data_IF_411182365197
#
_entry.id   IF_411182365197
#
_cell.length_a   1.000
_cell.length_b   1.000
_cell.length_c   1.000
_cell.angle_alpha   90.00
_cell.angle_beta   90.00
_cell.angle_gamma   90.00
#
_symmetry.space_group_name_H-M   'P 1'
#
loop_
_entity.id
_entity.type
_entity.pdbx_description
1 polymer ?
#
# COMPACT_ATOMS: atom_id res chain seq x y z
N UNK A 1 -178.37 12.67 60.82
CA UNK A 1 -177.04 13.56 60.02
C UNK A 1 -175.99 13.87 60.71
N UNK A 2 -175.38 12.72 61.78
CA UNK A 2 -174.09 12.71 62.80
C UNK A 2 -173.24 10.79 61.91
N UNK A 3 -173.98 10.31 61.13
CA UNK A 3 -173.86 8.86 60.92
C UNK A 3 -172.77 8.74 59.77
N UNK A 4 -173.52 9.96 58.59
CA UNK A 4 -173.04 10.22 57.36
C UNK A 4 -171.44 11.13 57.44
N UNK A 5 -171.14 11.82 58.48
CA UNK A 5 -170.09 12.36 58.62
C UNK A 5 -169.25 11.84 59.39
N UNK A 6 -169.68 10.30 60.26
CA UNK A 6 -168.34 9.58 60.87
C UNK A 6 -168.30 8.65 59.66
N UNK A 7 -169.26 7.91 58.77
CA UNK A 7 -168.51 7.10 57.95
C UNK A 7 -167.80 7.95 56.39
N UNK A 8 -168.02 9.22 56.62
CA UNK A 8 -167.55 10.00 55.34
C UNK A 8 -165.59 10.61 55.83
N UNK A 9 -165.17 10.21 57.49
CA UNK A 9 -164.21 10.51 57.95
C UNK A 9 -163.65 9.68 58.02
N UNK A 10 -164.26 8.30 58.42
CA UNK A 10 -163.46 6.73 57.86
C UNK A 10 -162.83 6.65 56.93
N UNK A 11 -163.59 6.61 55.45
CA UNK A 11 -163.15 6.30 54.24
C UNK A 11 -162.09 7.51 54.00
N UNK A 12 -162.42 8.41 54.68
CA UNK A 12 -161.23 9.95 53.85
C UNK A 12 -160.40 9.49 55.13
N UNK A 13 -160.25 8.75 56.43
CA UNK A 13 -159.44 7.99 57.47
C UNK A 13 -158.71 6.50 56.38
N UNK A 14 -159.33 5.76 55.91
CA UNK A 14 -158.81 4.52 54.76
C UNK A 14 -157.78 5.18 53.83
N UNK A 15 -158.26 6.38 53.14
CA UNK A 15 -158.23 6.75 51.93
C UNK A 15 -156.44 7.02 51.95
N UNK A 16 -156.58 8.16 53.23
CA UNK A 16 -154.97 8.70 53.52
C UNK A 16 -154.21 7.70 54.57
N UNK A 17 -154.56 6.76 54.68
CA UNK A 17 -153.89 5.53 55.24
C UNK A 17 -153.37 4.58 54.06
N UNK A 18 -153.74 4.17 53.21
CA UNK A 18 -153.94 3.94 51.68
C UNK A 18 -152.37 5.00 51.00
N UNK A 19 -152.75 5.68 50.84
CA UNK A 19 -151.75 7.04 50.18
C UNK A 19 -150.73 6.78 51.23
N UNK A 20 -150.82 6.87 52.63
CA UNK A 20 -149.19 6.64 53.57
C UNK A 20 -148.44 5.37 52.95
N UNK A 21 -149.30 4.41 53.09
CA UNK A 21 -148.87 3.10 52.50
C UNK A 21 -147.90 2.85 51.84
N UNK A 22 -148.73 3.37 50.33
CA UNK A 22 -148.10 4.03 48.31
C UNK A 22 -147.11 4.96 49.28
N UNK A 23 -146.86 5.61 49.59
CA UNK A 23 -145.71 6.89 49.84
C UNK A 23 -144.67 6.22 50.34
N UNK A 24 -145.16 5.65 51.45
CA UNK A 24 -144.20 4.91 52.24
C UNK A 24 -143.02 3.77 51.59
N UNK A 25 -143.81 2.80 50.73
CA UNK A 25 -143.37 2.00 49.72
C UNK A 25 -142.62 2.23 48.80
N UNK A 26 -143.03 3.71 48.35
CA UNK A 26 -142.21 4.43 47.22
C UNK A 26 -141.16 4.80 47.54
N UNK A 27 -140.71 5.24 48.78
CA UNK A 27 -140.18 6.45 49.21
C UNK A 27 -138.87 4.97 49.27
N UNK A 28 -139.38 4.09 50.44
CA UNK A 28 -138.65 2.86 51.13
C UNK A 28 -137.88 2.32 49.85
N UNK A 29 -138.25 2.22 48.39
CA UNK A 29 -137.91 1.49 47.48
C UNK A 29 -137.15 2.84 46.88
N UNK A 30 -137.44 3.80 46.38
CA UNK A 30 -136.13 5.00 46.29
C UNK A 30 -135.21 4.62 46.79
N UNK A 31 -134.87 4.89 48.47
CA UNK A 31 -134.16 4.96 49.17
C UNK A 31 -133.13 3.55 49.00
N UNK A 32 -133.80 2.68 48.90
CA UNK A 32 -133.01 1.28 48.59
C UNK A 32 -131.81 1.33 47.22
N UNK A 33 -133.09 1.89 46.16
CA UNK A 33 -132.65 1.72 44.66
C UNK A 33 -131.17 2.61 45.05
N UNK A 34 -131.20 3.95 45.55
CA UNK A 34 -130.28 4.92 45.96
C UNK A 34 -128.74 4.55 46.36
N UNK A 35 -128.93 3.65 47.87
CA UNK A 35 -128.40 3.09 48.18
C UNK A 35 -127.51 2.04 47.60
N UNK A 36 -128.16 1.18 46.95
CA UNK A 36 -127.41 0.52 45.92
C UNK A 36 -126.52 1.34 44.91
N UNK A 37 -127.08 1.99 44.26
CA UNK A 37 -126.63 2.87 43.59
C UNK A 37 -124.82 3.72 44.06
N UNK A 38 -125.51 4.24 45.31
CA UNK A 38 -124.16 4.71 46.09
C UNK A 38 -122.90 3.56 46.26
N UNK A 39 -123.36 1.97 46.50
CA UNK A 39 -122.56 1.15 46.23
C UNK A 39 -121.55 0.74 45.29
N UNK A 40 -123.11 0.84 44.06
CA UNK A 40 -121.87 0.18 42.91
C UNK A 40 -120.47 1.85 42.50
N UNK A 41 -121.16 3.15 42.97
CA UNK A 41 -120.67 4.65 42.95
C UNK A 41 -119.20 4.17 43.58
N UNK A 42 -119.45 3.37 45.01
CA UNK A 42 -118.18 3.55 45.85
C UNK A 42 -117.25 2.30 45.18
N UNK A 43 -117.86 1.26 45.01
CA UNK A 43 -116.86 0.08 44.31
C UNK A 43 -116.31 0.65 43.19
N UNK A 44 -116.98 1.59 42.05
CA UNK A 44 -115.90 2.12 40.81
C UNK A 44 -115.16 3.26 41.14
N UNK A 45 -115.72 3.61 42.25
CA UNK A 45 -114.60 4.85 43.21
C UNK A 45 -113.12 4.33 43.61
N UNK A 46 -113.57 3.39 44.16
CA UNK A 46 -112.33 2.26 44.71
C UNK A 46 -111.75 1.60 43.21
N UNK A 47 -111.94 1.30 42.70
CA UNK A 47 -111.55 0.52 41.05
C UNK A 47 -110.82 1.61 40.46
N UNK A 48 -111.24 2.72 40.38
CA UNK A 48 -110.38 3.67 39.81
C UNK A 48 -108.93 4.43 40.43
N UNK A 49 -109.63 4.37 41.73
CA UNK A 49 -108.36 4.33 42.61
C UNK A 49 -107.13 3.32 42.68
N UNK A 50 -107.36 2.22 42.28
CA UNK A 50 -106.70 1.56 42.06
C UNK A 50 -106.07 1.64 40.77
N UNK A 51 -106.60 1.47 39.59
CA UNK A 51 -106.31 1.49 38.28
C UNK A 51 -105.24 2.76 38.84
N UNK A 52 -105.29 3.98 39.23
CA UNK A 52 -104.58 5.30 39.16
C UNK A 52 -103.34 5.07 39.58
N UNK A 53 -103.33 3.89 40.87
CA UNK A 53 -101.93 3.90 41.48
C UNK A 53 -101.34 2.65 40.73
N UNK A 54 -101.86 2.01 39.92
CA UNK A 54 -101.13 0.92 39.23
C UNK A 54 -100.34 1.83 37.66
N UNK A 55 -101.39 3.09 37.20
CA UNK A 55 -100.87 4.12 36.15
C UNK A 55 -99.28 4.42 36.83
N UNK A 56 -99.71 5.37 37.96
CA UNK A 56 -98.30 5.74 38.64
C UNK A 56 -97.08 4.91 38.71
N UNK A 57 -97.37 3.80 38.94
CA UNK A 57 -96.39 2.68 39.34
C UNK A 57 -95.69 2.62 38.21
N UNK A 58 -96.48 1.87 36.73
CA UNK A 58 -96.67 2.17 35.74
C UNK A 58 -95.52 3.16 34.75
N UNK A 59 -96.00 4.57 35.25
CA UNK A 59 -95.35 5.92 34.51
C UNK A 59 -93.78 5.70 35.51
N UNK A 60 -93.81 5.51 36.63
CA UNK A 60 -92.15 5.57 37.37
C UNK A 60 -91.43 4.17 36.62
N UNK A 61 -92.03 3.09 36.37
CA UNK A 61 -90.91 2.27 35.75
C UNK A 61 -90.73 2.54 34.53
N UNK A 62 -91.33 3.21 33.69
CA UNK A 62 -91.62 4.10 32.39
C UNK A 62 -90.17 5.06 32.22
N UNK A 63 -90.10 5.54 33.60
CA UNK A 63 -88.82 6.82 33.25
C UNK A 63 -87.66 6.65 33.93
N UNK A 64 -88.16 4.91 34.42
CA UNK A 64 -87.02 4.34 34.95
C UNK A 64 -86.00 3.44 33.84
N UNK A 65 -86.89 2.97 32.67
CA UNK A 65 -86.34 2.33 31.75
C UNK A 65 -85.67 3.32 30.97
N UNK A 66 -86.57 4.46 30.94
CA UNK A 66 -85.78 5.42 30.05
C UNK A 66 -84.50 6.09 30.33
N UNK A 67 -84.42 6.05 32.11
CA UNK A 67 -83.32 6.51 32.42
C UNK A 67 -82.00 5.37 31.78
N UNK A 68 -81.78 4.18 32.42
CA UNK A 68 -81.55 2.69 31.96
C UNK A 68 -80.94 3.24 30.16
N UNK A 69 -82.16 2.73 29.93
CA UNK A 69 -81.91 3.33 28.07
C UNK A 69 -80.51 4.81 27.47
N UNK A 70 -80.76 5.56 28.47
CA UNK A 70 -80.03 6.77 28.45
C UNK A 70 -79.18 6.57 28.83
N UNK A 71 -78.43 5.88 29.61
CA UNK A 71 -77.23 5.48 30.38
C UNK A 71 -76.43 4.49 29.20
N UNK A 72 -77.23 3.29 29.00
CA UNK A 72 -76.44 2.28 28.25
C UNK A 72 -75.95 2.99 26.77
N UNK A 73 -77.39 3.62 25.91
CA UNK A 73 -76.63 4.22 24.60
C UNK A 73 -75.40 5.08 24.98
N UNK A 74 -75.32 6.00 26.46
CA UNK A 74 -73.87 6.76 26.55
C UNK A 74 -72.85 5.67 26.33
N UNK A 75 -73.24 4.40 27.07
CA UNK A 75 -71.90 3.46 27.58
C UNK A 75 -71.53 2.53 25.63
N UNK A 76 -72.44 2.47 25.61
CA UNK A 76 -72.10 2.10 23.88
C UNK A 76 -71.94 3.00 22.68
N UNK A 77 -71.52 4.35 22.99
CA UNK A 77 -70.73 5.40 22.68
C UNK A 77 -69.51 5.48 22.86
N UNK A 78 -69.42 5.11 24.59
CA UNK A 78 -67.96 5.25 25.19
C UNK A 78 -66.94 4.04 24.33
N UNK A 79 -67.74 2.95 24.46
CA UNK A 79 -67.09 1.44 24.10
C UNK A 79 -66.82 1.84 22.70
N UNK A 80 -68.01 2.43 21.84
CA UNK A 80 -67.27 2.39 19.99
C UNK A 80 -66.18 3.24 19.93
N UNK A 81 -66.43 4.36 20.65
CA UNK A 81 -64.86 5.18 20.91
C UNK A 81 -63.55 4.51 21.46
N UNK A 82 -63.48 3.69 22.51
CA UNK A 82 -62.48 2.82 22.96
C UNK A 82 -61.61 1.67 21.57
N UNK A 83 -63.05 1.36 21.02
CA UNK A 83 -62.62 0.13 20.14
C UNK A 83 -62.43 1.04 18.77
N UNK A 84 -62.54 2.09 18.22
CA UNK A 84 -62.17 2.76 17.08
C UNK A 84 -60.55 2.85 17.74
N UNK A 85 -60.48 3.54 18.89
CA UNK A 85 -58.70 3.84 19.61
C UNK A 85 -57.93 2.47 19.86
N UNK A 86 -58.44 1.24 20.00
CA UNK A 86 -57.76 0.61 20.23
C UNK A 86 -57.58 -0.51 18.35
N UNK A 87 -58.19 -0.28 17.25
CA UNK A 87 -58.39 -0.64 16.40
C UNK A 87 -56.71 0.21 15.47
N UNK A 88 -56.89 2.01 15.74
CA UNK A 88 -55.98 2.61 15.34
C UNK A 88 -54.44 1.97 15.79
N UNK A 89 -54.32 1.42 17.41
CA UNK A 89 -52.71 1.14 17.99
C UNK A 89 -52.90 0.15 17.54
N UNK A 90 -53.75 -1.05 17.01
CA UNK A 90 -53.23 -2.07 16.64
C UNK A 90 -53.17 -2.04 15.43
N UNK A 91 -53.33 -0.79 14.13
CA UNK A 91 -52.80 -0.77 12.95
C UNK A 91 -51.43 0.02 12.62
N UNK A 92 -51.04 0.78 14.20
CA UNK A 92 -49.90 1.58 14.41
C UNK A 92 -48.64 0.47 14.69
N UNK A 93 -49.08 -0.63 15.59
CA UNK A 93 -48.09 -1.50 16.05
C UNK A 93 -48.01 -2.47 14.90
N UNK A 94 -49.34 -3.28 13.80
CA UNK A 94 -48.67 -3.66 13.13
C UNK A 94 -47.65 -3.48 11.86
N UNK A 95 -47.59 -2.00 11.59
CA UNK A 95 -47.20 -0.97 11.08
C UNK A 95 -45.29 -0.90 11.19
N UNK A 96 -45.11 -0.90 12.68
CA UNK A 96 -43.70 -1.01 13.35
C UNK A 96 -43.26 -2.68 12.98
N UNK A 97 -44.42 -3.64 13.28
CA UNK A 97 -43.84 -4.87 13.32
C UNK A 97 -42.93 -4.88 11.83
N UNK A 98 -44.07 -4.39 10.42
CA UNK A 98 -43.40 -4.96 9.39
C UNK A 98 -42.37 -3.98 9.03
N UNK A 99 -41.97 -2.98 9.71
CA UNK A 99 -40.77 -2.00 9.76
C UNK A 99 -39.29 -2.38 10.63
N UNK A 100 -39.64 -3.27 11.36
CA UNK A 100 -39.02 -3.99 12.47
C UNK A 100 -38.19 -5.43 11.73
N UNK A 101 -39.08 -6.06 10.77
CA UNK A 101 -38.99 -7.25 9.92
C UNK A 101 -37.69 -6.76 9.05
N UNK A 102 -38.31 -5.90 7.90
CA UNK A 102 -37.60 -5.33 7.20
C UNK A 102 -36.13 -4.93 7.68
N UNK A 103 -35.79 -3.93 8.70
CA UNK A 103 -34.28 -3.64 9.34
C UNK A 103 -34.02 -4.98 9.84
N UNK A 104 -34.52 -5.58 10.42
CA UNK A 104 -33.79 -7.10 10.88
C UNK A 104 -33.25 -8.25 9.64
N UNK A 105 -34.33 -8.51 8.39
CA UNK A 105 -33.71 -8.58 7.08
C UNK A 105 -32.75 -8.30 6.25
N UNK A 106 -32.39 -6.39 6.85
CA UNK A 106 -31.26 -6.16 6.50
C UNK A 106 -30.54 -6.09 6.64
N UNK A 107 -30.19 -6.22 8.40
CA UNK A 107 -28.75 -6.70 8.99
C UNK A 107 -28.42 -8.19 8.90
N UNK A 108 -29.47 -8.61 8.95
CA UNK A 108 -29.49 -10.23 8.33
C UNK A 108 -28.45 -10.35 6.85
N UNK A 109 -28.91 -9.50 6.01
CA UNK A 109 -27.72 -10.01 4.93
C UNK A 109 -26.22 -9.38 4.79
N UNK A 110 -26.24 -7.41 5.30
CA UNK A 110 -25.15 -6.79 6.43
C UNK A 110 -24.13 -8.45 6.47
N UNK A 111 -24.98 -8.73 8.08
CA UNK A 111 -23.95 -9.60 8.59
C UNK A 111 -23.30 -11.04 7.71
N UNK A 112 -24.24 -11.70 6.69
CA UNK A 112 -23.58 -12.55 5.89
C UNK A 112 -22.55 -11.85 4.64
N UNK A 113 -22.67 -10.43 4.51
CA UNK A 113 -21.90 -10.02 3.64
C UNK A 113 -20.73 -9.91 4.26
N UNK A 114 -20.85 -9.31 5.37
CA UNK A 114 -19.23 -9.35 5.78
C UNK A 114 -18.79 -10.29 6.28
N UNK A 115 -19.54 -11.04 6.96
CA UNK A 115 -18.87 -13.06 6.68
C UNK A 115 -17.87 -13.33 6.01
N UNK A 116 -18.47 -13.00 4.63
CA UNK A 116 -18.06 -13.61 3.39
C UNK A 116 -16.75 -12.71 2.91
N UNK A 117 -16.88 -11.58 3.24
CA UNK A 117 -15.54 -10.78 3.11
C UNK A 117 -14.54 -11.08 3.68
N UNK A 118 -15.09 -11.71 5.30
CA UNK A 118 -13.91 -11.52 6.42
C UNK A 118 -13.07 -13.17 5.73
N UNK A 119 -14.05 -14.38 5.81
CA UNK A 119 -13.41 -15.46 5.15
C UNK A 119 -12.24 -15.51 3.77
N UNK A 120 -12.47 -14.43 2.72
CA UNK A 120 -11.83 -13.80 2.23
C UNK A 120 -10.66 -12.84 2.30
N UNK A 121 -10.41 -11.99 3.17
CA UNK A 121 -9.50 -11.58 3.71
C UNK A 121 -8.40 -12.69 4.70
N UNK A 122 -9.31 -13.59 5.37
CA UNK A 122 -8.22 -14.85 5.79
C UNK A 122 -7.68 -15.69 5.07
N UNK A 123 -8.14 -15.81 3.87
CA UNK A 123 -7.74 -16.52 2.61
C UNK A 123 -6.31 -16.05 1.93
N UNK A 124 -6.22 -14.37 1.96
CA UNK A 124 -5.36 -13.44 1.49
C UNK A 124 -4.27 -13.35 2.06
N UNK A 125 -4.34 -13.21 3.56
CA UNK A 125 -3.80 -13.38 4.67
C UNK A 125 -2.66 -14.65 4.22
N UNK A 126 -3.61 -15.66 4.70
CA UNK A 126 -2.87 -16.79 4.31
C UNK A 126 -1.69 -17.07 3.32
N UNK A 127 -2.75 -16.69 1.79
CA UNK A 127 -1.67 -16.50 0.89
C UNK A 127 -0.65 -15.83 0.94
N UNK A 128 -0.61 -14.01 1.47
CA UNK A 128 0.52 -14.02 1.72
C UNK A 128 1.62 -14.62 2.58
N UNK A 129 1.17 -15.02 3.57
CA UNK A 129 2.00 -15.85 4.72
C UNK A 129 3.04 -16.91 3.76
N UNK A 130 2.11 -17.97 2.90
CA UNK A 130 2.69 -18.65 1.67
C UNK A 130 3.86 -18.29 1.25
N UNK A 131 3.58 -17.34 0.62
CA UNK A 131 4.60 -16.07 0.05
C UNK A 131 5.63 -15.53 0.15
N UNK A 132 5.45 -15.34 1.53
CA UNK A 132 6.70 -14.29 2.76
C UNK A 132 7.48 -15.80 2.89
N UNK A 133 7.62 -17.16 3.49
CA UNK A 133 8.10 -18.19 3.27
C UNK A 133 8.88 -18.76 2.55
N UNK A 134 7.93 -18.66 1.27
CA UNK A 134 8.47 -18.96 -0.03
C UNK A 134 9.83 -17.72 -0.48
N UNK A 135 9.26 -16.18 -0.32
CA UNK A 135 10.79 -16.36 -0.50
C UNK A 135 11.83 -15.74 0.76
N UNK A 136 11.63 -15.89 1.48
CA UNK A 136 12.81 -16.76 2.75
C UNK A 136 13.33 -17.37 2.70
N UNK A 137 12.88 -18.78 2.00
CA UNK A 137 13.49 -19.73 1.22
C UNK A 137 14.47 -19.89 0.36
N UNK A 138 14.22 -18.45 -0.62
CA UNK A 138 14.63 -18.12 -1.71
C UNK A 138 16.04 -17.15 -1.86
N UNK A 139 15.74 -16.28 -0.43
CA UNK A 139 16.95 -15.28 -0.02
C UNK A 139 18.12 -16.32 1.01
N UNK A 140 17.45 -17.48 1.52
CA UNK A 140 18.41 -18.57 1.92
C UNK A 140 19.26 -18.68 0.90
N UNK A 141 18.33 -19.56 -0.12
CA UNK A 141 19.42 -20.13 -1.22
C UNK A 141 20.55 -19.09 -1.63
N UNK A 142 20.17 -18.07 -2.24
CA UNK A 142 20.67 -17.26 -2.68
C UNK A 142 22.33 -16.18 -2.19
N UNK A 143 21.74 -16.57 -0.44
CA UNK A 143 23.16 -16.43 0.51
C UNK A 143 23.83 -17.03 0.53
N UNK A 144 23.74 -18.88 0.54
CA UNK A 144 24.51 -19.93 0.05
C UNK A 144 25.17 -19.60 -1.18
N UNK A 145 25.13 -19.93 -2.05
CA UNK A 145 25.53 -19.59 -3.45
C UNK A 145 26.03 -18.07 -3.75
N UNK A 146 25.93 -17.06 -3.09
CA UNK A 146 26.92 -15.94 -2.65
C UNK A 146 27.88 -16.13 -2.22
N UNK A 147 27.73 -17.11 -0.93
CA UNK A 147 28.89 -17.33 -0.21
C UNK A 147 29.99 -18.73 -0.95
N UNK A 148 29.31 -19.65 -1.71
CA UNK A 148 30.47 -20.80 -2.58
C UNK A 148 30.73 -19.64 -3.52
N UNK A 149 30.33 -18.74 -4.20
CA UNK A 149 31.07 -17.87 -5.21
C UNK A 149 32.22 -16.59 -4.81
N UNK A 150 31.79 -16.40 -3.10
CA UNK A 150 33.13 -15.68 -2.82
C UNK A 150 33.84 -16.48 -2.18
N UNK A 151 33.64 -18.08 -1.97
CA UNK A 151 34.97 -18.85 -1.92
C UNK A 151 35.58 -19.09 -3.21
N UNK A 152 34.97 -19.07 -4.03
CA UNK A 152 35.65 -19.51 -5.43
C UNK A 152 36.41 -18.51 -6.16
N UNK A 153 36.21 -17.34 -5.29
CA UNK A 153 36.71 -15.77 -5.89
C UNK A 153 38.29 -15.95 -4.93
N UNK A 154 37.68 -16.44 -3.86
CA UNK A 154 39.19 -16.16 -3.16
C UNK A 154 40.33 -17.60 -3.32
N UNK A 155 39.77 -17.93 -3.70
CA UNK A 155 40.73 -19.74 -4.42
C UNK A 155 41.21 -19.44 -5.65
N UNK A 156 40.25 -18.44 -6.27
CA UNK A 156 41.41 -18.03 -7.78
C UNK A 156 42.14 -17.18 -7.62
N UNK A 157 41.88 -16.49 -6.21
CA UNK A 157 42.90 -15.02 -6.45
C UNK A 157 43.93 -15.72 -5.68
N UNK A 158 43.97 -16.91 -5.09
CA UNK A 158 45.14 -17.73 -4.17
C UNK A 158 46.59 -18.27 -5.35
N UNK A 159 44.99 -18.73 -6.48
CA UNK A 159 45.80 -19.54 -7.36
C UNK A 159 46.94 -18.47 -8.69
N UNK A 160 46.02 -17.27 -8.65
CA UNK A 160 46.70 -16.06 -9.43
C UNK A 160 48.05 -15.64 -8.68
N UNK A 161 48.02 -15.68 -7.29
CA UNK A 161 48.73 -15.10 -6.75
C UNK A 161 49.89 -16.27 -6.59
N UNK A 162 50.19 -17.52 -6.93
CA UNK A 162 51.09 -18.88 -6.77
C UNK A 162 51.48 -18.87 -8.49
N UNK A 163 50.63 -18.31 -9.28
CA UNK A 163 51.60 -18.43 -10.68
C UNK A 163 52.03 -17.53 -10.60
N UNK A 164 51.65 -15.99 -10.46
CA UNK A 164 52.77 -14.89 -10.42
C UNK A 164 54.07 -14.99 -9.96
N UNK A 165 54.06 -15.98 -8.56
CA UNK A 165 55.71 -16.26 -8.07
C UNK A 165 56.17 -17.70 -8.63
N UNK A 166 55.43 -17.89 -9.68
CA UNK A 166 56.44 -18.98 -9.94
C UNK A 166 56.33 -18.54 -11.51
N UNK A 167 55.51 -16.83 -12.34
CA UNK A 167 56.16 -16.63 -13.38
C UNK A 167 57.69 -15.80 -12.70
N UNK A 168 57.75 -14.86 -11.50
CA UNK A 168 58.47 -14.08 -11.42
C UNK A 168 60.25 -15.40 -10.98
N UNK A 169 59.93 -16.58 -10.80
CA UNK A 169 60.53 -17.13 -10.22
C UNK A 169 61.57 -17.65 -11.19
N UNK A 170 60.85 -18.15 -12.30
CA UNK A 170 60.81 -18.41 -13.46
C UNK A 170 62.01 -17.56 -14.48
N UNK A 171 61.41 -16.80 -14.80
CA UNK A 171 61.66 -15.44 -15.34
C UNK A 171 63.44 -14.98 -14.87
N UNK A 172 63.21 -15.15 -13.72
CA UNK A 172 64.71 -14.74 -12.70
C UNK A 172 65.89 -16.00 -13.00
N UNK A 173 65.28 -17.20 -12.82
CA UNK A 173 66.31 -18.28 -13.06
C UNK A 173 66.29 -18.08 -14.31
N UNK A 174 65.90 -17.90 -15.69
CA UNK A 174 66.48 -17.52 -17.09
C UNK A 174 66.98 -16.96 -17.51
N UNK A 175 66.67 -14.96 -16.79
CA UNK A 175 67.87 -14.04 -16.95
C UNK A 175 69.05 -14.46 -16.36
N UNK A 176 69.23 -14.96 -15.04
CA UNK A 176 70.68 -15.35 -14.59
C UNK A 176 70.91 -16.48 -15.30
N UNK A 177 70.77 -17.83 -15.75
CA UNK A 177 71.18 -18.32 -16.88
C UNK A 177 71.72 -17.85 -18.19
N UNK A 178 70.91 -17.04 -18.38
CA UNK A 178 71.40 -16.52 -19.89
C UNK A 178 72.80 -15.41 -20.02
N UNK A 179 72.32 -14.77 -18.74
CA UNK A 179 73.52 -13.50 -17.95
C UNK A 179 74.70 -14.75 -17.86
N UNK A 180 74.72 -15.44 -17.13
CA UNK A 180 75.84 -16.34 -16.74
C UNK A 180 76.80 -16.98 -18.46
N UNK A 181 75.70 -17.74 -19.31
CA UNK A 181 75.92 -18.02 -20.31
C UNK A 181 76.33 -16.66 -21.41
N UNK A 182 75.99 -15.75 -20.77
CA UNK A 182 76.46 -14.78 -22.29
C UNK A 182 78.41 -14.49 -21.83
N UNK A 183 78.51 -14.28 -20.38
CA UNK A 183 79.25 -13.87 -19.40
C UNK A 183 80.53 -14.80 -19.92
N UNK A 184 80.45 -16.08 -19.83
CA UNK A 184 81.08 -17.56 -20.27
C UNK A 184 81.65 -17.45 -21.52
N UNK A 185 80.82 -17.05 -22.59
CA UNK A 185 80.61 -17.05 -24.40
C UNK A 185 81.54 -15.44 -24.21
N UNK A 186 81.37 -14.54 -23.58
CA UNK A 186 82.58 -13.53 -23.93
C UNK A 186 83.53 -13.63 -22.88
N UNK A 187 83.53 -14.01 -21.85
CA UNK A 187 84.96 -13.71 -21.08
C UNK A 187 86.11 -14.93 -21.51
N UNK A 188 85.61 -15.89 -22.47
CA UNK A 188 86.53 -17.20 -22.92
C UNK A 188 87.23 -16.05 -24.39
N UNK A 189 86.91 -15.29 -24.73
CA UNK A 189 87.12 -14.49 -26.21
C UNK A 189 88.34 -13.87 -26.09
N UNK A 190 89.34 -13.10 -24.77
CA UNK A 190 89.90 -12.14 -25.01
C UNK A 190 89.84 -10.44 -25.45
N UNK A 191 88.50 -10.27 -25.43
CA UNK A 191 88.17 -9.04 -25.79
C UNK A 191 87.67 -8.39 -24.31
N UNK A 192 88.69 -7.52 -23.80
CA UNK A 192 87.91 -6.63 -22.86
C UNK A 192 87.86 -5.39 -23.26
N UNK A 193 86.53 -5.15 -23.72
CA UNK A 193 86.08 -4.13 -24.20
C UNK A 193 85.64 -3.04 -22.89
N UNK A 194 86.50 -2.00 -22.71
CA UNK A 194 86.70 -1.11 -21.73
C UNK A 194 86.30 0.76 -22.11
N UNK A 195 86.01 1.64 -20.95
CA UNK A 195 85.54 2.79 -21.26
C UNK A 195 87.54 3.60 -21.37
N UNK A 196 87.72 4.16 -22.14
CA UNK A 196 89.17 4.70 -22.46
C UNK A 196 89.09 5.66 -21.52
N UNK A 197 90.41 6.00 -20.91
CA UNK A 197 90.68 7.45 -20.52
C UNK A 197 90.35 8.72 -21.36
N UNK A 198 90.27 9.96 -21.07
CA UNK A 198 90.20 11.08 -21.85
C UNK A 198 91.28 11.05 -23.05
N UNK A 199 92.18 11.08 -22.27
CA UNK A 199 93.52 11.32 -23.09
C UNK A 199 93.98 9.82 -24.14
N UNK A 200 93.47 8.87 -23.61
CA UNK A 200 93.16 7.57 -24.96
C UNK A 200 92.16 7.23 -25.85
N UNK A 201 91.10 8.03 -25.48
CA UNK A 201 90.28 8.61 -26.15
C UNK A 201 90.56 9.58 -27.47
N UNK A 202 91.18 10.61 -26.79
CA UNK A 202 92.09 11.28 -27.84
C UNK A 202 93.02 10.53 -28.51
N UNK A 203 93.92 9.99 -28.09
CA UNK A 203 94.89 9.76 -28.59
C UNK A 203 94.47 8.06 -30.27
N UNK A 204 92.93 7.37 -29.94
CA UNK A 204 92.58 6.69 -30.74
C UNK A 204 91.76 7.40 -31.97
N UNK A 205 91.21 8.96 -31.28
CA UNK A 205 90.64 9.71 -32.24
C UNK A 205 91.51 10.20 -33.18
N UNK A 206 92.97 10.46 -33.09
CA UNK A 206 93.99 11.03 -33.84
C UNK A 206 94.62 9.68 -34.38
N UNK A 207 94.50 8.71 -34.06
CA UNK A 207 94.93 7.51 -35.34
C UNK A 207 94.01 7.14 -35.81
N UNK A 208 92.75 7.23 -35.85
CA UNK A 208 91.60 6.46 -36.80
C UNK A 208 91.79 7.46 -37.96
N UNK A 209 91.29 6.17 -39.02
CA UNK A 209 91.64 7.42 -40.26
C UNK A 209 90.10 6.92 -40.91
N UNK A 210 89.34 6.86 -40.16
CA UNK A 210 87.60 6.90 -40.77
C UNK A 210 86.99 8.37 -41.41
N UNK A 211 88.16 9.49 -41.08
CA UNK A 211 87.55 10.51 -41.37
C UNK A 211 88.01 10.86 -43.39
N UNK A 212 89.12 9.95 -43.08
CA UNK A 212 89.75 10.17 -44.68
C UNK A 212 88.89 9.38 -45.35
N UNK A 213 87.69 8.86 -45.34
CA UNK A 213 86.90 8.12 -46.14
C UNK A 213 85.89 9.71 -46.85
N UNK A 214 85.66 9.24 -48.51
CA UNK A 214 84.52 10.19 -48.88
C UNK A 214 83.33 9.51 -48.39
N UNK A 215 82.50 11.10 -48.35
CA UNK A 215 81.13 10.77 -48.04
C UNK A 215 80.46 10.52 -49.70
N UNK A 216 79.79 9.42 -49.42
CA UNK A 216 78.80 9.06 -51.17
C UNK A 216 77.85 8.34 -50.39
N UNK A 217 76.64 8.10 -51.44
CA UNK A 217 75.37 7.63 -51.36
C UNK A 217 75.26 6.20 -50.64
N UNK A 218 76.48 5.66 -51.14
CA UNK A 218 77.06 3.86 -50.33
C UNK A 218 77.47 4.45 -48.72
N UNK A 219 77.94 5.62 -48.60
CA UNK A 219 78.69 5.74 -47.51
C UNK A 219 78.37 6.61 -46.37
N UNK A 220 77.80 6.72 -45.60
CA UNK A 220 77.17 8.01 -45.09
C UNK A 220 77.21 7.80 -43.60
N UNK A 221 77.27 9.04 -42.99
CA UNK A 221 77.65 8.83 -41.32
C UNK A 221 76.81 8.04 -40.41
N UNK A 222 76.22 7.38 -41.02
CA UNK A 222 75.99 5.68 -40.39
C UNK A 222 77.01 4.79 -40.05
N UNK A 223 77.89 5.04 -40.96
CA UNK A 223 78.73 4.12 -42.19
C UNK A 223 80.12 4.54 -41.32
N UNK A 224 80.71 5.82 -41.43
CA UNK A 224 81.56 6.45 -40.46
C UNK A 224 81.43 6.02 -38.85
N UNK A 225 80.20 6.36 -38.56
CA UNK A 225 80.07 5.83 -36.93
C UNK A 225 80.41 4.29 -36.88
N UNK A 226 79.56 3.85 -37.53
CA UNK A 226 79.63 2.42 -37.14
C UNK A 226 81.47 1.70 -37.36
N UNK A 227 82.24 2.05 -38.41
CA UNK A 227 83.66 1.83 -38.45
C UNK A 227 84.44 2.66 -37.38
N UNK A 228 83.72 3.94 -37.11
CA UNK A 228 84.75 4.66 -35.76
C UNK A 228 84.63 3.70 -34.81
N UNK A 229 83.77 2.91 -34.56
CA UNK A 229 83.02 2.30 -33.43
C UNK A 229 83.75 1.12 -33.87
N UNK A 230 83.85 0.46 -34.61
CA UNK A 230 84.85 -1.08 -35.19
C UNK A 230 86.07 -0.63 -34.56
N UNK A 231 86.63 0.14 -35.09
CA UNK A 231 88.00 0.59 -35.23
C UNK A 231 88.29 0.51 -33.14
N UNK A 232 87.94 1.36 -32.27
CA UNK A 232 87.31 1.46 -31.01
C UNK A 232 87.74 0.30 -30.26
N UNK A 233 86.25 -0.67 -30.92
CA UNK A 233 86.29 -1.93 -30.55
C UNK A 233 87.26 -3.02 -30.29
N UNK A 234 88.39 -2.58 -32.11
CA UNK A 234 89.88 -3.82 -32.11
C UNK A 234 91.02 -2.88 -31.02
N UNK A 235 90.66 -1.61 -31.07
CA UNK A 235 91.07 -1.05 -29.92
C UNK A 235 91.23 -1.31 -28.39
N UNK A 236 90.07 -2.29 -27.82
CA UNK A 236 89.08 -2.60 -27.11
C UNK A 236 89.36 -1.51 -26.12
N UNK A 237 88.34 -0.55 -26.95
CA UNK A 237 87.83 0.33 -26.22
C UNK A 237 85.82 0.51 -26.49
N UNK A 238 85.58 0.56 -25.54
CA UNK A 238 84.20 0.89 -25.53
C UNK A 238 83.48 1.99 -26.17
N UNK A 239 83.26 2.16 -27.47
CA UNK A 239 82.70 3.40 -27.89
C UNK A 239 81.09 3.17 -27.95
N UNK A 240 80.70 4.06 -28.01
CA UNK A 240 78.82 4.56 -28.12
C UNK A 240 78.27 4.97 -29.59
N UNK A 241 77.53 4.25 -30.05
CA UNK A 241 77.09 4.79 -31.56
C UNK A 241 76.01 5.80 -30.95
N UNK A 242 75.63 7.44 -31.70
CA UNK A 242 74.85 7.96 -30.87
C UNK A 242 73.86 8.31 -31.90
N UNK A 243 72.45 8.17 -32.35
CA UNK A 243 71.59 8.28 -33.05
C UNK A 243 71.25 9.72 -32.51
N UNK A 244 71.29 11.16 -33.91
CA UNK A 244 70.77 12.32 -34.14
C UNK A 244 69.35 12.18 -34.55
N UNK A 245 68.56 13.26 -33.93
CA UNK A 245 66.84 13.39 -34.93
C UNK A 245 67.06 14.98 -35.09
N UNK A 246 66.60 15.35 -36.02
CA UNK A 246 66.79 16.59 -36.48
C UNK A 246 65.22 16.64 -37.20
N UNK A 247 64.37 17.60 -37.51
CA UNK A 247 62.80 16.98 -38.09
C UNK A 247 62.93 16.88 -39.31
N UNK A 248 63.20 16.89 -40.56
CA UNK A 248 63.72 16.19 -41.65
C UNK A 248 64.29 15.10 -41.69
N UNK A 249 65.78 15.29 -40.98
CA UNK A 249 66.70 14.20 -41.33
C UNK A 249 67.44 13.94 -40.19
N UNK A 250 68.47 12.70 -40.08
CA UNK A 250 69.06 12.18 -39.05
C UNK A 250 70.25 11.90 -39.20
N UNK A 251 71.33 11.93 -38.24
CA UNK A 251 72.69 11.83 -38.23
C UNK A 251 73.22 11.13 -37.22
N UNK A 252 74.58 10.38 -37.24
CA UNK A 252 75.39 10.01 -36.50
C UNK A 252 76.43 10.13 -36.24
N UNK A 253 77.00 9.74 -34.61
CA UNK A 253 77.87 10.21 -34.38
C UNK A 253 78.59 9.20 -33.34
N UNK A 254 79.64 9.31 -33.14
CA UNK A 254 80.19 8.36 -31.70
C UNK A 254 80.42 8.98 -30.58
N UNK A 255 80.52 8.02 -29.61
CA UNK A 255 80.79 8.89 -28.08
C UNK A 255 82.16 7.59 -27.69
N UNK A 256 82.17 8.33 -26.42
CA UNK A 256 82.86 7.80 -25.49
C UNK A 256 83.02 8.14 -24.01
N UNK A 257 82.23 7.45 -23.04
CA UNK A 257 82.01 7.52 -21.65
C UNK A 257 83.46 6.99 -20.99
N UNK A 258 84.29 8.29 -21.14
CA UNK A 258 85.65 8.64 -20.38
C UNK A 258 85.50 7.97 -18.73
N UNK A 259 86.42 7.07 -18.60
CA UNK A 259 86.58 7.00 -17.25
C UNK A 259 86.83 7.97 -16.08
N UNK A 260 87.24 9.24 -16.68
CA UNK A 260 88.07 10.29 -15.79
C UNK A 260 87.42 12.06 -16.18
N UNK A 261 86.68 12.14 -17.54
CA UNK A 261 86.49 13.30 -17.73
C UNK A 261 84.73 13.15 -18.01
N UNK A 262 84.04 11.97 -18.40
CA UNK A 262 82.92 11.30 -18.35
C UNK A 262 82.29 11.29 -20.00
N UNK A 263 80.78 11.82 -20.25
CA UNK A 263 80.75 11.23 -21.56
C UNK A 263 81.49 12.80 -22.86
N UNK A 264 81.66 12.05 -23.50
CA UNK A 264 82.42 12.79 -25.21
C UNK A 264 81.64 12.54 -26.08
N UNK A 265 81.61 13.32 -27.19
CA UNK A 265 80.70 13.13 -28.21
C UNK A 265 81.64 13.72 -29.37
N UNK A 266 82.01 12.22 -30.99
CA UNK A 266 83.07 12.51 -31.68
C UNK A 266 82.30 12.72 -33.38
N UNK A 267 82.57 13.61 -33.99
CA UNK A 267 82.08 13.58 -34.99
C UNK A 267 83.17 12.69 -35.88
N UNK A 268 82.68 11.64 -36.71
CA UNK A 268 83.65 10.97 -36.75
C UNK A 268 83.87 10.89 -38.27
N UNK A 269 83.20 11.93 -39.20
CA UNK A 269 83.64 12.85 -40.36
C UNK A 269 84.83 13.40 -40.31
N UNK A 270 85.31 13.90 -39.09
CA UNK A 270 85.47 15.54 -38.98
C UNK A 270 87.19 14.73 -37.74
N UNK A 271 87.02 14.50 -36.72
CA UNK A 271 87.72 14.13 -35.77
C UNK A 271 87.09 15.14 -34.74
N UNK A 272 86.23 15.91 -35.07
CA UNK A 272 85.89 17.21 -33.77
C UNK A 272 84.90 16.51 -32.76
N UNK A 273 85.41 16.77 -31.46
CA UNK A 273 84.65 16.84 -30.19
C UNK A 273 83.85 17.78 -30.29
N UNK A 274 82.70 17.35 -30.39
CA UNK A 274 81.64 18.31 -30.54
C UNK A 274 80.68 18.52 -29.28
N UNK A 275 79.93 19.15 -29.00
CA UNK A 275 78.67 19.48 -27.29
C UNK A 275 77.52 19.06 -27.96
N UNK A 276 76.90 17.67 -28.30
CA UNK A 276 75.51 18.31 -28.54
C UNK A 276 74.28 17.88 -27.40
N UNK A 277 73.46 18.71 -27.08
CA UNK A 277 72.28 18.19 -26.50
C UNK A 277 70.85 18.52 -27.37
N UNK A 278 69.87 18.46 -26.80
CA UNK A 278 68.45 17.77 -27.16
C UNK A 278 68.03 19.95 -27.34
N UNK A 279 67.85 20.32 -28.48
CA UNK A 279 67.13 21.70 -28.12
C UNK A 279 68.53 22.23 -28.86
N UNK A 280 69.84 22.16 -28.74
CA UNK A 280 70.93 22.90 -29.98
C UNK A 280 70.96 22.64 -31.35
N UNK A 281 71.58 23.67 -31.72
CA UNK A 281 71.97 23.58 -33.04
C UNK A 281 73.37 22.56 -33.52
N UNK A 282 73.01 21.96 -34.74
CA UNK A 282 74.02 21.07 -34.30
C UNK A 282 74.41 20.59 -36.61
N UNK A 283 74.72 21.24 -36.79
CA UNK A 283 75.23 21.55 -37.87
C UNK A 283 74.29 22.15 -39.06
N UNK A 284 73.80 23.49 -38.47
CA UNK A 284 72.80 24.05 -38.53
C UNK A 284 71.16 23.73 -38.65
N UNK A 285 71.05 22.63 -37.80
CA UNK A 285 69.43 22.10 -37.13
C UNK A 285 69.25 21.60 -35.62
N UNK A 286 68.38 22.10 -35.56
CA UNK A 286 67.69 21.75 -34.17
C UNK A 286 67.38 20.46 -33.71
N UNK A 287 68.58 19.60 -32.95
CA UNK A 287 68.83 18.25 -32.02
C UNK A 287 66.93 18.12 -31.39
N UNK A 288 66.03 17.65 -31.93
CA UNK A 288 64.78 17.30 -31.24
C UNK A 288 64.85 15.92 -30.56
N UNK A 289 66.11 15.11 -30.90
CA UNK A 289 65.75 13.76 -30.33
C UNK A 289 67.51 13.13 -30.12
N UNK A 290 67.98 12.55 -29.05
CA UNK A 290 68.94 12.07 -29.66
C UNK A 290 69.02 10.37 -28.39
N UNK A 291 69.75 9.36 -29.00
CA UNK A 291 69.89 8.34 -28.42
C UNK A 291 71.29 7.84 -28.50
N UNK A 292 71.98 7.02 -27.43
CA UNK A 292 73.46 6.46 -27.45
C UNK A 292 73.17 5.21 -27.35
N UNK A 293 73.69 3.93 -27.89
CA UNK A 293 73.67 2.87 -27.95
C UNK A 293 75.03 2.43 -27.49
N UNK A 294 75.29 1.41 -26.85
CA UNK A 294 76.28 1.29 -26.16
C UNK A 294 77.08 -0.28 -26.70
#
# INVERSE_FOLDING_TARGET
>A
MIWRKCAMVEKKLVALSLICVVLSVVIVGAILMLSQKDYELQMKADQISGLENERLSLEAQVANLQFNISSLQSEIVSLNNDKNVLEAQAATLQSEITSLTNEKTALENQVSSLQTEATTLEMQVSALQANISSLQTEITLLNNEKLVLENQVSSLQTEIMSLEDEVIESYQVGYDEGYVQGVEDGAGSGWYIRDPTYDEAIAFISLDETDENDYTEDYVCYDFTSDFAGNAFQMGYRCGFVYIEFSETAHAIACFNTTDLGLIYVEPQTDEIVDVAVGQLYDGQVIVRMGIIW
#
